data_IF_790873136274
#
_entry.id   IF_790873136274
#
_cell.length_a   1.000
_cell.length_b   1.000
_cell.length_c   1.000
_cell.angle_alpha   90.00
_cell.angle_beta   90.00
_cell.angle_gamma   90.00
#
_symmetry.space_group_name_H-M   'P 1'
#
loop_
_entity.id
_entity.type
_entity.pdbx_description
1 polymer ?
#
# COMPACT_ATOMS: atom_id res chain seq x y z
N UNK A 1 14.76 -13.82 21.44
CA UNK A 1 15.00 -14.77 20.51
C UNK A 1 13.83 -14.77 18.94
N UNK A 2 14.10 -13.45 18.29
CA UNK A 2 13.41 -13.42 16.99
C UNK A 2 14.05 -14.77 16.36
N UNK A 3 12.72 -15.66 16.00
CA UNK A 3 12.59 -16.66 14.73
C UNK A 3 12.76 -16.11 13.24
N UNK A 4 13.77 -15.98 12.58
CA UNK A 4 13.96 -15.38 11.37
C UNK A 4 13.22 -16.84 10.65
N UNK A 5 12.48 -16.76 10.35
CA UNK A 5 12.05 -17.90 9.08
C UNK A 5 12.99 -18.36 8.13
N UNK A 6 13.05 -19.14 7.50
CA UNK A 6 13.68 -19.82 6.51
C UNK A 6 12.99 -18.61 5.33
N UNK A 7 13.75 -17.90 4.20
CA UNK A 7 13.66 -17.38 3.01
C UNK A 7 12.71 -18.11 2.40
N UNK A 8 11.49 -17.71 2.10
CA UNK A 8 10.38 -18.79 2.13
C UNK A 8 9.42 -18.45 0.77
N UNK A 9 9.75 -18.45 -0.18
CA UNK A 9 9.31 -17.98 -1.49
C UNK A 9 10.20 -18.38 -2.98
N UNK A 10 10.02 -18.76 -3.90
CA UNK A 10 10.24 -19.10 -5.03
C UNK A 10 9.01 -17.76 -5.68
N UNK A 11 9.66 -16.66 -6.13
CA UNK A 11 8.96 -15.44 -6.72
C UNK A 11 8.97 -14.38 -5.43
N UNK A 12 8.44 -13.41 -5.94
CA UNK A 12 7.76 -12.11 -4.96
C UNK A 12 6.48 -12.80 -3.75
N UNK A 13 6.73 -12.20 -2.68
CA UNK A 13 5.76 -12.64 -1.67
C UNK A 13 5.58 -11.60 -0.66
N UNK A 14 3.72 -11.20 -0.71
CA UNK A 14 3.46 -9.96 0.36
C UNK A 14 3.31 -10.78 1.57
N UNK A 15 4.04 -10.39 2.66
CA UNK A 15 3.20 -10.61 3.67
C UNK A 15 2.29 -9.49 4.73
N UNK A 16 1.28 -9.66 4.81
CA UNK A 16 0.34 -8.37 4.86
C UNK A 16 -0.28 -8.50 6.73
N UNK A 17 -0.36 -7.65 7.55
CA UNK A 17 -0.99 -7.51 8.44
C UNK A 17 -2.26 -6.78 8.16
N UNK A 18 -3.60 -6.85 8.29
CA UNK A 18 -4.44 -6.37 7.73
C UNK A 18 -5.62 -6.29 8.59
N UNK A 19 -6.84 -5.43 8.26
CA UNK A 19 -8.02 -5.58 9.02
C UNK A 19 -9.10 -5.59 7.52
N UNK A 20 -10.50 -6.17 7.30
CA UNK A 20 -11.07 -6.20 6.80
C UNK A 20 -12.20 -5.04 6.74
N UNK A 21 -12.91 -4.82 5.89
CA UNK A 21 -13.71 -3.52 6.22
C UNK A 21 -15.48 -4.28 6.31
N UNK A 22 -16.01 -3.81 7.17
CA UNK A 22 -17.25 -4.40 7.44
C UNK A 22 -18.19 -3.53 6.12
N UNK A 23 -17.84 -2.46 5.45
CA UNK A 23 -18.60 -2.42 3.98
C UNK A 23 -17.83 -1.57 3.15
N UNK A 24 -17.41 -2.50 2.04
CA UNK A 24 -16.99 -1.90 1.12
C UNK A 24 -17.36 -0.84 0.07
N UNK A 25 -18.50 -0.61 -0.47
CA UNK A 25 -19.45 0.46 -0.54
C UNK A 25 -19.18 1.73 0.23
N UNK A 26 -18.61 1.73 1.28
CA UNK A 26 -18.61 3.37 2.10
C UNK A 26 -17.45 3.78 2.61
N UNK A 27 -17.32 4.81 2.24
CA UNK A 27 -16.14 5.49 2.56
C UNK A 27 -15.08 5.54 3.42
N UNK A 28 -14.19 5.29 3.56
CA UNK A 28 -12.75 5.43 4.71
C UNK A 28 -11.58 5.88 4.34
N UNK A 29 -10.97 6.17 5.45
CA UNK A 29 -9.88 7.17 5.44
C UNK A 29 -8.13 6.09 6.38
N UNK A 30 -7.38 5.66 5.45
CA UNK A 30 -6.21 4.87 6.42
C UNK A 30 -4.95 5.48 6.11
N UNK A 31 -4.48 5.70 7.46
CA UNK A 31 -2.92 5.98 7.20
C UNK A 31 -2.17 5.31 8.06
N UNK A 32 -0.59 5.24 7.90
CA UNK A 32 0.30 4.63 8.67
C UNK A 32 1.22 5.70 8.69
N UNK A 33 2.05 5.50 9.47
CA UNK A 33 3.04 6.56 10.20
C UNK A 33 4.13 4.22 10.00
N UNK A 34 4.72 4.51 8.58
CA UNK A 34 5.99 3.58 8.77
C UNK A 34 7.81 3.90 8.51
N UNK A 35 8.46 3.96 9.15
CA UNK A 35 9.46 4.17 8.69
C UNK A 35 10.33 2.95 7.97
N UNK A 36 10.93 2.98 7.03
CA UNK A 36 11.24 1.81 6.27
C UNK A 36 12.49 2.29 6.13
N UNK A 37 13.35 0.73 6.05
CA UNK A 37 14.83 0.79 6.47
C UNK A 37 15.16 -0.16 5.08
N UNK A 38 15.78 -0.33 3.58
CA UNK A 38 15.50 -1.50 2.56
C UNK A 38 17.07 -0.91 2.26
N UNK A 39 17.84 -1.96 1.49
CA UNK A 39 19.05 -1.82 0.70
C UNK A 39 18.41 -1.78 -0.55
N UNK A 40 19.28 -1.03 -1.17
CA UNK A 40 18.63 -0.61 -2.99
C UNK A 40 18.63 -1.68 -4.08
N UNK A 41 19.41 -3.03 -3.34
CA UNK A 41 19.32 -3.82 -4.73
C UNK A 41 18.44 -4.91 -4.30
N UNK A 42 17.69 -5.11 -2.80
CA UNK A 42 16.55 -5.45 -2.54
C UNK A 42 15.40 -5.67 -3.79
N UNK A 43 15.13 -4.84 -4.22
CA UNK A 43 14.00 -4.75 -4.77
C UNK A 43 12.79 -5.12 -4.20
N UNK A 44 12.53 -5.02 -2.64
CA UNK A 44 11.44 -5.25 -1.70
C UNK A 44 10.36 -4.13 -1.90
N UNK A 45 8.95 -4.14 -1.49
CA UNK A 45 7.90 -2.95 -1.41
C UNK A 45 7.58 -2.99 -0.12
N UNK A 46 7.46 -1.86 0.64
CA UNK A 46 6.61 -2.12 1.92
C UNK A 46 5.86 -0.64 2.10
N UNK A 47 4.87 -0.92 3.16
CA UNK A 47 4.26 0.38 3.50
C UNK A 47 2.57 -0.23 3.53
N UNK A 48 1.93 0.72 3.30
CA UNK A 48 0.52 0.35 3.27
C UNK A 48 0.13 -0.56 2.15
N UNK A 49 -1.08 -1.32 2.78
CA UNK A 49 -1.26 -2.18 1.35
C UNK A 49 -2.75 -2.11 1.61
N UNK A 50 -3.46 -2.05 0.05
CA UNK A 50 -4.83 -2.26 -0.14
C UNK A 50 -4.89 -3.54 -0.90
N UNK A 51 -6.15 -4.37 -0.69
CA UNK A 51 -6.21 -5.44 -1.07
C UNK A 51 -7.66 -5.41 -1.70
N UNK A 52 -7.88 -6.27 -3.08
CA UNK A 52 -9.26 -7.11 -3.11
C UNK A 52 -9.02 -8.30 -3.02
N UNK A 53 -9.42 -8.91 -2.04
CA UNK A 53 -9.54 -10.09 -1.54
C UNK A 53 -10.26 -11.15 -2.78
N UNK A 54 -11.01 -11.03 -3.19
CA UNK A 54 -12.16 -11.19 -4.22
C UNK A 54 -11.76 -11.50 -5.43
N UNK A 55 -10.44 -10.66 -6.07
CA UNK A 55 -9.54 -10.97 -7.03
C UNK A 55 -8.20 -11.62 -6.91
N UNK A 56 -7.62 -11.24 -5.41
CA UNK A 56 -6.36 -11.16 -5.33
C UNK A 56 -5.38 -10.16 -5.46
N UNK A 57 -6.09 -8.83 -6.04
CA UNK A 57 -5.58 -7.97 -6.46
C UNK A 57 -4.69 -7.24 -5.35
N UNK A 58 -3.77 -6.45 -5.32
CA UNK A 58 -3.42 -5.55 -4.07
C UNK A 58 -2.46 -4.47 -4.72
N UNK A 59 -2.32 -3.11 -3.89
CA UNK A 59 -1.47 -2.32 -3.67
C UNK A 59 -1.03 -1.76 -2.78
N UNK A 60 0.53 -1.60 -2.93
CA UNK A 60 1.44 -1.05 -2.12
C UNK A 60 1.42 0.27 -2.29
N UNK A 61 1.62 1.25 -1.49
CA UNK A 61 1.54 2.70 -1.37
C UNK A 61 2.73 2.67 -0.28
N UNK A 62 4.00 3.07 -0.90
CA UNK A 62 5.24 3.01 0.17
C UNK A 62 6.25 2.99 -0.58
N UNK A 63 7.34 2.75 -0.02
CA UNK A 63 8.78 2.48 -0.46
C UNK A 63 9.12 1.14 -1.58
N UNK A 64 9.39 1.37 -2.29
CA UNK A 64 10.06 0.53 -3.94
C UNK A 64 11.54 0.43 -3.64
N UNK A 65 12.24 2.08 -4.03
CA UNK A 65 13.81 1.44 -3.57
C UNK A 65 14.39 2.79 -3.28
N UNK A 66 15.57 2.46 -3.33
CA UNK A 66 16.36 4.09 -2.80
C UNK A 66 16.03 4.95 -4.28
N UNK A 67 16.44 4.30 -5.14
CA UNK A 67 16.61 5.52 -6.54
C UNK A 67 14.95 5.71 -6.67
N UNK A 68 13.73 5.46 -6.02
CA UNK A 68 12.39 5.87 -6.59
C UNK A 68 11.82 5.30 -5.43
N UNK A 69 11.88 6.36 -3.87
CA UNK A 69 12.00 5.72 -2.85
C UNK A 69 10.02 6.03 -1.96
N UNK A 70 9.34 6.35 -3.76
CA UNK A 70 8.38 6.03 -3.27
C UNK A 70 7.27 5.58 -4.83
N UNK A 71 5.93 4.78 -4.15
CA UNK A 71 5.18 4.49 -5.34
C UNK A 71 3.93 4.04 -5.11
N UNK A 72 2.83 4.05 -5.67
CA UNK A 72 1.37 3.16 -5.52
C UNK A 72 2.26 2.20 -6.64
N UNK A 73 2.33 0.57 -5.90
CA UNK A 73 2.83 -0.23 -6.80
C UNK A 73 1.59 -1.63 -6.74
N UNK A 74 1.16 -2.02 -8.11
CA UNK A 74 0.68 -3.12 -8.51
C UNK A 74 0.65 -4.41 -8.60
N UNK A 75 -0.18 -4.99 -8.11
CA UNK A 75 0.16 -6.84 -8.49
C UNK A 75 -0.83 -7.49 -7.98
N UNK A 76 -0.57 -7.97 -9.24
CA UNK A 76 -1.97 -8.91 -9.93
C UNK A 76 -2.32 -9.92 -8.98
N UNK A 77 -1.51 -10.32 -8.17
CA UNK A 77 -1.78 -11.56 -7.26
C UNK A 77 -0.90 -11.26 -6.01
N UNK A 78 -0.82 -11.85 -4.74
CA UNK A 78 0.27 -12.38 -4.02
C UNK A 78 1.82 -12.63 -4.73
N UNK A 79 2.02 -13.03 -5.20
CA UNK A 79 3.23 -13.42 -6.07
C UNK A 79 3.58 -12.92 -7.53
N UNK A 80 2.53 -11.73 -7.76
CA UNK A 80 3.03 -11.24 -9.42
C UNK A 80 2.85 -9.67 -9.50
N UNK A 81 3.61 -8.94 -9.88
CA UNK A 81 3.84 -7.68 -10.58
C UNK A 81 3.01 -7.44 -11.33
N UNK A 82 1.98 -6.19 -10.78
CA UNK A 82 1.07 -5.36 -12.31
C UNK A 82 1.21 -4.46 -12.69
N UNK A 83 2.26 -3.72 -12.06
CA UNK A 83 2.49 -2.66 -12.79
C UNK A 83 2.57 -1.40 -11.91
N UNK A 84 2.48 -0.30 -12.16
CA UNK A 84 1.93 1.07 -10.73
C UNK A 84 1.65 2.56 -11.83
N UNK A 85 1.02 3.28 -11.13
CA UNK A 85 0.01 4.64 -11.40
C UNK A 85 1.10 5.58 -11.47
N UNK A 86 2.52 5.31 -10.88
CA UNK A 86 3.55 6.16 -10.81
C UNK A 86 4.47 5.76 -9.73
N UNK A 87 5.87 6.29 -9.79
CA UNK A 87 7.07 6.37 -8.82
C UNK A 87 7.26 7.62 -8.91
N UNK A 88 7.52 7.73 -7.39
CA UNK A 88 8.32 9.41 -7.60
C UNK A 88 9.29 9.54 -6.66
N UNK A 89 10.12 10.67 -7.08
CA UNK A 89 12.13 11.10 -6.29
C UNK A 89 11.74 12.08 -5.41
N UNK A 90 11.92 11.70 -4.43
CA UNK A 90 11.87 12.37 -3.24
C UNK A 90 13.59 12.70 -2.53
N UNK A 91 13.51 13.69 -2.47
CA UNK A 91 14.80 14.33 -1.85
C UNK A 91 15.07 13.68 -0.56
N UNK A 92 14.17 13.13 0.53
CA UNK A 92 13.97 12.67 1.91
C UNK A 92 13.21 11.39 1.75
N UNK A 93 13.02 10.35 1.54
CA UNK A 93 12.20 9.13 2.25
C UNK A 93 10.65 9.81 2.58
N UNK A 94 9.48 9.90 2.35
CA UNK A 94 8.27 9.89 3.38
C UNK A 94 7.90 8.63 4.31
N UNK A 95 7.37 9.00 5.33
CA UNK A 95 7.71 8.03 6.45
C UNK A 95 6.00 7.63 6.93
N UNK A 96 5.44 8.64 6.42
CA UNK A 96 3.58 8.77 6.42
C UNK A 96 2.78 8.51 4.91
N UNK A 97 2.75 7.35 4.83
CA UNK A 97 1.06 6.75 3.78
C UNK A 97 -0.26 6.93 4.43
N UNK A 98 -0.90 7.37 3.33
CA UNK A 98 -2.67 7.65 3.61
C UNK A 98 -3.23 7.54 2.32
N UNK A 99 -4.43 6.60 2.24
CA UNK A 99 -5.46 6.38 1.05
C UNK A 99 -6.59 6.86 1.50
N UNK A 100 -7.02 7.90 1.06
CA UNK A 100 -9.26 8.00 0.88
C UNK A 100 -9.60 7.03 0.19
N UNK A 101 -10.70 6.52 0.60
CA UNK A 101 -12.29 6.26 -0.58
C UNK A 101 -12.56 6.64 0.00
N UNK A 102 -13.35 7.96 -1.22
CA UNK A 102 -14.29 8.86 -1.09
C UNK A 102 -15.40 8.21 -2.63
N UNK A 103 -16.85 8.41 -2.00
CA UNK A 103 -18.03 7.98 -2.97
C UNK A 103 -18.70 9.18 -3.49
N UNK A 104 -18.51 9.49 -4.63
CA UNK A 104 -19.36 10.63 -5.27
C UNK A 104 -20.34 10.48 -6.27
N UNK A 105 -21.42 10.96 -5.95
CA UNK A 105 -22.89 10.74 -6.92
C UNK A 105 -22.64 12.16 -7.40
N UNK A 106 -22.53 12.42 -8.85
CA UNK A 106 -23.42 13.37 -9.44
C UNK A 106 -24.04 12.86 -10.29
N UNK A 107 -25.43 13.45 -11.06
CA UNK A 107 -26.32 13.36 -11.79
C UNK A 107 -26.46 11.52 -12.00
N UNK A 108 -26.87 11.00 -10.69
CA UNK A 108 -26.88 9.50 -10.90
C UNK A 108 -26.06 8.51 -11.00
N UNK A 109 -24.58 9.21 -11.35
CA UNK A 109 -23.69 8.37 -11.56
C UNK A 109 -23.10 8.60 -10.46
N UNK A 110 -23.01 6.95 -9.78
CA UNK A 110 -21.70 7.02 -8.35
C UNK A 110 -20.23 6.47 -8.96
N UNK A 111 -19.85 7.52 -8.27
CA UNK A 111 -18.37 7.05 -8.27
C UNK A 111 -17.45 6.70 -7.23
N UNK A 112 -16.62 5.60 -6.81
CA UNK A 112 -15.45 5.89 -5.86
C UNK A 112 -13.92 6.23 -6.26
N UNK A 113 -13.92 7.43 -5.65
CA UNK A 113 -12.39 7.22 -5.80
C UNK A 113 -11.20 6.91 -4.89
N UNK A 114 -10.25 6.69 -5.29
CA UNK A 114 -8.97 6.08 -4.08
C UNK A 114 -8.12 7.54 -4.53
N UNK A 115 -7.88 8.72 -3.27
CA UNK A 115 -6.23 8.92 -3.49
C UNK A 115 -5.33 8.58 -2.36
N UNK A 116 -4.61 8.97 -3.08
CA UNK A 116 -3.04 8.53 -2.31
C UNK A 116 -2.19 9.63 -2.02
N UNK A 117 -1.90 9.83 -0.59
CA UNK A 117 -0.99 10.59 -0.22
C UNK A 117 0.04 10.43 0.63
N UNK A 118 0.90 10.90 0.72
CA UNK A 118 2.51 11.12 1.36
C UNK A 118 2.52 11.98 2.29
N UNK A 119 3.54 12.00 3.27
CA UNK A 119 4.02 13.02 4.28
C UNK A 119 5.16 12.54 4.93
N UNK A 120 5.66 13.78 4.74
CA UNK A 120 6.92 13.41 5.91
C UNK A 120 7.13 14.14 7.72
N UNK A 121 6.07 14.66 7.60
CA UNK A 121 5.89 15.23 9.26
C UNK A 121 4.10 14.58 9.62
N UNK A 122 3.41 14.39 8.61
CA UNK A 122 1.91 13.75 9.14
C UNK A 122 0.92 15.08 9.42
N UNK A 123 1.30 15.94 8.91
CA UNK A 123 0.55 17.40 8.93
C UNK A 123 0.60 17.56 7.55
N UNK A 124 1.96 17.97 6.50
CA UNK A 124 1.50 18.51 5.26
C UNK A 124 1.61 17.43 4.20
N UNK A 125 0.30 17.16 3.60
CA UNK A 125 -0.26 15.95 2.76
C UNK A 125 0.41 16.28 0.98
N UNK A 126 1.17 15.50 0.61
CA UNK A 126 1.13 16.01 -0.71
C UNK A 126 0.72 14.72 -1.39
N UNK A 127 -0.85 14.64 -2.55
CA UNK A 127 -1.40 14.15 -2.92
C UNK A 127 -0.27 13.30 -4.12
N UNK A 128 -0.13 12.17 -4.02
CA UNK A 128 0.58 11.74 -5.37
C UNK A 128 0.11 10.79 -6.36
N UNK A 129 -1.09 10.39 -6.47
CA UNK A 129 -1.99 9.56 -7.23
C UNK A 129 -3.28 9.72 -6.91
N UNK A 130 -4.80 9.56 -7.98
CA UNK A 130 -5.67 9.27 -7.73
C UNK A 130 -6.50 8.26 -8.83
N UNK A 131 -7.19 7.62 -8.66
CA UNK A 131 -7.63 6.48 -9.36
C UNK A 131 -8.85 5.97 -8.91
N UNK A 132 -10.07 5.78 -9.92
CA UNK A 132 -10.84 4.72 -9.69
C UNK A 132 -10.65 3.87 -8.72
N UNK A 133 -11.84 3.56 -7.75
CA UNK A 133 -11.75 1.98 -6.74
C UNK A 133 -11.79 1.02 -7.50
N UNK A 134 -12.14 0.93 -8.87
CA UNK A 134 -12.30 -0.46 -10.04
C UNK A 134 -11.40 -0.12 -10.88
N UNK A 135 -10.87 1.00 -11.07
CA UNK A 135 -10.00 1.05 -11.98
C UNK A 135 -8.68 -0.15 -12.03
N UNK A 136 -7.79 -0.62 -10.49
CA UNK A 136 -7.23 -1.92 -10.58
C UNK A 136 -7.66 -3.06 -9.61
N UNK A 137 -8.64 -2.65 -8.75
CA UNK A 137 -9.13 -3.36 -7.39
C UNK A 137 -10.67 -3.90 -8.36
N UNK A 138 -10.78 -5.17 -9.15
CA UNK A 138 -11.72 -5.40 -9.80
C UNK A 138 -13.64 -5.87 -8.87
N UNK A 139 -13.56 -5.67 -7.59
CA UNK A 139 -13.95 -6.06 -6.63
C UNK A 139 -14.43 -4.78 -5.51
N UNK A 140 -13.13 -3.76 -6.11
CA UNK A 140 -12.95 -2.84 -5.11
C UNK A 140 -12.02 -3.45 -3.67
N UNK A 141 -11.56 -2.69 -3.05
CA UNK A 141 -10.72 -2.37 -1.54
C UNK A 141 -11.52 -3.24 -1.03
N UNK A 142 -11.24 -4.39 0.22
CA UNK A 142 -11.66 -4.77 1.61
C UNK A 142 -11.22 -5.46 2.26
N UNK A 143 -9.63 -5.05 1.63
CA UNK A 143 -8.30 -5.56 2.91
C UNK A 143 -7.25 -4.19 2.93
N UNK A 144 -7.62 -3.56 4.50
CA UNK A 144 -6.43 -2.83 4.43
C UNK A 144 -5.43 -2.68 5.83
N UNK A 145 -4.16 -2.99 4.91
CA UNK A 145 -3.29 -3.01 6.38
C UNK A 145 -1.49 -2.57 5.85
N UNK A 146 -1.00 -3.34 6.41
CA UNK A 146 0.89 -2.37 6.11
C UNK A 146 1.21 -3.89 5.83
N UNK A 147 2.54 -4.17 5.19
CA UNK A 147 3.27 -5.23 5.08
C UNK A 147 4.94 -4.92 4.56
N UNK A 148 5.58 -5.99 3.63
CA UNK A 148 5.96 -6.24 3.07
C UNK A 148 5.79 -6.98 1.69
N UNK A 149 6.33 -6.74 0.24
CA UNK A 149 6.39 -7.63 -0.67
C UNK A 149 8.25 -8.13 -0.72
N UNK A 150 8.39 -9.49 -0.07
CA UNK A 150 9.69 -9.77 -0.40
C UNK A 150 10.19 -10.52 -1.70
N UNK A 151 11.03 -9.80 -2.12
CA UNK A 151 11.27 -9.97 -3.44
C UNK A 151 12.10 -11.60 -3.48
N UNK A 152 12.36 -12.32 -4.49
CA UNK A 152 13.30 -13.41 -4.58
C UNK A 152 14.53 -13.64 -4.24
N UNK A 153 15.04 -12.30 -3.55
CA UNK A 153 16.55 -12.80 -3.64
C UNK A 153 17.17 -11.84 -2.52
N UNK A 154 16.14 -12.10 -1.30
CA UNK A 154 16.56 -11.30 0.22
C UNK A 154 18.01 -11.55 0.40
N UNK A 155 19.31 -11.20 -0.20
CA UNK A 155 20.54 -11.53 1.01
C UNK A 155 20.33 -10.03 1.36
N UNK A 156 19.83 -9.38 1.71
CA UNK A 156 19.74 -8.06 2.53
C UNK A 156 18.43 -7.70 3.08
N UNK A 157 19.06 -7.06 4.78
CA UNK A 157 18.03 -7.02 5.59
C UNK A 157 16.86 -5.96 5.06
N UNK A 158 15.91 -5.99 5.45
CA UNK A 158 14.52 -4.79 5.35
C UNK A 158 14.12 -4.74 6.66
N UNK A 159 13.80 -3.66 6.89
CA UNK A 159 13.32 -3.23 7.93
C UNK A 159 11.83 -2.12 8.09
N UNK A 160 10.54 -2.18 7.98
CA UNK A 160 9.79 -1.73 8.57
C UNK A 160 9.04 -1.48 9.90
N UNK A 161 8.94 -0.36 10.73
CA UNK A 161 8.45 -0.19 11.76
C UNK A 161 7.16 0.72 11.70
N UNK A 162 6.13 0.05 12.55
CA UNK A 162 5.22 0.53 12.10
C UNK A 162 4.61 0.63 13.59
N UNK A 163 4.37 2.16 14.29
CA UNK A 163 4.29 3.17 15.49
C UNK A 163 2.78 3.64 15.39
N UNK A 164 2.40 3.80 13.67
CA UNK A 164 0.96 4.33 14.17
C UNK A 164 -0.01 3.61 12.63
N UNK A 165 -0.99 2.91 12.75
CA UNK A 165 -2.15 2.29 12.30
C UNK A 165 -3.79 3.11 12.41
N UNK A 166 -3.67 3.94 11.26
CA UNK A 166 -5.22 4.47 11.48
C UNK A 166 -5.98 4.33 10.65
N UNK A 167 -7.25 3.29 10.43
CA UNK A 167 -8.16 3.22 9.82
C UNK A 167 -9.89 3.79 10.45
N UNK A 168 -10.28 4.98 9.75
CA UNK A 168 -11.48 5.49 9.90
C UNK A 168 -12.50 5.19 8.93
N UNK A 169 -13.43 5.89 9.41
CA UNK A 169 -14.94 6.23 8.32
C UNK A 169 -16.28 4.99 8.93
N UNK A 170 -17.29 4.90 7.92
CA UNK A 170 -17.81 4.31 8.08
C UNK A 170 -17.94 2.75 7.59
N UNK A 171 -16.86 2.52 6.80
CA UNK A 171 -16.74 1.09 6.51
C UNK A 171 -15.70 0.26 7.31
N UNK A 172 -15.31 0.94 8.55
CA UNK A 172 -14.49 0.01 9.64
C UNK A 172 -15.33 -0.48 10.43
#
# INVERSE_FOLDING_TARGET
MLKSGPAPASGDVSRIGYKTLTNKALDWDVMIHAPITMNDSSYQKAGLFLMDSVSGRLAVVGQNNEYAPFGVVYFSSLTQYGGGPGMYNFSLQPTFYRVSSVTTTVNSVTTTTLTYYVSHDGKNWLQVAQTGATDWFTSRVNRIGFGFNIASNPTLPAIMTVDCFKLTGPAV
#
